data_IF_019358330607
#
_entry.id   IF_019358330607
#
_cell.length_a   1.000
_cell.length_b   1.000
_cell.length_c   1.000
_cell.angle_alpha   90.00
_cell.angle_beta   90.00
_cell.angle_gamma   90.00
#
_symmetry.space_group_name_H-M   'P 1'
#
loop_
_entity.id
_entity.type
_entity.pdbx_description
1 polymer ?
#
# COMPACT_ATOMS: atom_id res chain seq x y z
N UNK A 1 -9.49 31.03 33.79
CA UNK A 1 -9.03 30.23 32.91
C UNK A 1 -8.96 28.29 33.57
N UNK A 2 -9.91 27.15 32.55
CA UNK A 2 -9.30 26.83 31.11
C UNK A 2 -10.64 25.87 31.34
N UNK A 3 -11.80 26.04 31.02
CA UNK A 3 -13.38 25.62 30.75
C UNK A 3 -13.37 25.27 29.05
N UNK A 4 -12.53 26.12 28.93
CA UNK A 4 -12.07 26.38 26.96
C UNK A 4 -10.78 25.35 26.41
N UNK A 5 -10.39 25.43 27.69
CA UNK A 5 -9.13 24.04 27.12
C UNK A 5 -9.29 22.80 27.04
N UNK A 6 -10.28 22.60 27.81
CA UNK A 6 -10.41 21.09 28.30
C UNK A 6 -11.28 20.52 27.34
N UNK A 7 -12.49 21.29 26.52
CA UNK A 7 -12.92 20.91 25.36
C UNK A 7 -11.99 20.39 24.02
N UNK A 8 -11.03 21.61 24.01
CA UNK A 8 -10.46 21.65 22.59
C UNK A 8 -9.20 20.31 23.09
N UNK A 9 -8.50 19.88 24.56
CA UNK A 9 -7.96 18.75 24.46
C UNK A 9 -8.37 18.04 24.15
N UNK A 10 -9.71 17.50 25.04
CA UNK A 10 -10.56 15.91 24.53
C UNK A 10 -10.59 15.84 22.84
N UNK A 11 -11.30 16.58 21.92
CA UNK A 11 -11.17 16.78 20.69
C UNK A 11 -9.77 16.23 20.19
N UNK A 12 -8.97 17.15 20.96
CA UNK A 12 -7.44 16.43 20.12
C UNK A 12 -6.92 14.86 20.37
N UNK A 13 -7.31 14.11 21.54
CA UNK A 13 -6.98 13.62 21.98
C UNK A 13 -7.74 12.19 20.89
N UNK A 14 -9.24 12.66 20.67
CA UNK A 14 -9.92 11.65 19.58
C UNK A 14 -9.06 11.42 18.25
N UNK A 15 -9.40 13.17 18.00
CA UNK A 15 -8.36 13.05 16.39
C UNK A 15 -6.96 12.03 16.52
N UNK A 16 -5.73 12.20 17.76
CA UNK A 16 -4.88 11.61 17.92
C UNK A 16 -4.88 10.28 18.24
N UNK A 17 -5.97 9.65 18.42
CA UNK A 17 -6.15 8.12 18.95
C UNK A 17 -6.42 7.67 17.69
N UNK A 18 -7.32 8.38 16.77
CA UNK A 18 -7.64 7.76 15.23
C UNK A 18 -6.25 7.54 14.17
N UNK A 19 -5.64 9.12 14.06
CA UNK A 19 -4.06 8.76 13.83
C UNK A 19 -3.37 7.77 13.79
N UNK A 20 -3.08 8.00 15.27
CA UNK A 20 -2.09 6.73 15.71
C UNK A 20 -2.66 5.37 15.72
N UNK A 21 -3.80 4.82 15.26
CA UNK A 21 -4.47 3.53 15.08
C UNK A 21 -4.21 3.49 13.44
N UNK A 22 -4.20 4.50 12.90
CA UNK A 22 -4.11 4.28 11.45
C UNK A 22 -2.56 4.23 10.95
N UNK A 23 -1.82 4.69 11.75
CA UNK A 23 -0.59 4.67 11.63
C UNK A 23 0.25 3.21 12.02
N UNK A 24 0.14 2.68 13.43
CA UNK A 24 0.18 1.30 13.70
C UNK A 24 -0.47 0.12 12.94
N UNK A 25 -1.69 0.45 12.26
CA UNK A 25 -2.28 -0.66 11.08
C UNK A 25 -1.18 -0.76 9.80
N UNK A 26 -0.73 0.53 9.38
CA UNK A 26 0.49 0.85 8.14
C UNK A 26 1.38 0.25 8.48
N UNK A 27 2.07 0.50 9.98
CA UNK A 27 3.23 -0.27 10.07
C UNK A 27 3.29 -1.98 10.29
N UNK A 28 2.31 -2.29 11.01
CA UNK A 28 1.68 -3.47 11.27
C UNK A 28 1.69 -4.74 9.97
N UNK A 29 0.80 -3.27 8.45
CA UNK A 29 1.65 -4.02 7.07
C UNK A 29 2.55 -4.05 6.81
N UNK A 30 3.35 -2.99 7.10
CA UNK A 30 4.96 -2.95 6.50
C UNK A 30 5.24 -4.26 6.79
N UNK A 31 5.60 -4.41 8.28
CA UNK A 31 6.32 -5.62 8.84
C UNK A 31 5.67 -6.76 8.22
N UNK A 32 4.51 -7.31 7.86
CA UNK A 32 4.35 -8.31 7.16
C UNK A 32 5.17 -8.60 5.49
N UNK A 33 4.91 -7.32 5.25
CA UNK A 33 5.29 -7.38 3.91
C UNK A 33 7.22 -7.52 3.89
N UNK A 34 7.76 -7.39 4.75
CA UNK A 34 9.03 -7.57 5.03
C UNK A 34 9.23 -9.09 5.41
N UNK A 35 8.18 -9.36 5.98
CA UNK A 35 8.10 -10.98 6.71
C UNK A 35 7.61 -12.18 5.40
N UNK A 36 7.15 -11.70 4.67
CA UNK A 36 6.30 -12.29 3.51
C UNK A 36 7.85 -12.15 2.02
N UNK A 37 8.54 -11.29 1.97
CA UNK A 37 9.75 -10.74 1.33
C UNK A 37 11.01 -11.93 1.90
N UNK A 38 11.10 -11.75 3.37
CA UNK A 38 12.23 -12.43 3.74
C UNK A 38 11.49 -14.42 3.44
N UNK A 39 10.42 -14.86 3.81
CA UNK A 39 10.30 -15.52 3.58
C UNK A 39 9.71 -16.38 1.60
N UNK A 40 9.89 -15.72 0.96
CA UNK A 40 10.22 -15.58 -0.27
C UNK A 40 11.69 -15.59 -0.75
N UNK A 41 12.74 -15.04 0.11
CA UNK A 41 13.96 -15.52 -0.11
C UNK A 41 14.65 -16.89 0.32
N UNK A 42 14.04 -17.29 1.09
CA UNK A 42 14.53 -18.84 1.62
C UNK A 42 13.70 -19.69 1.29
N UNK A 43 12.23 -19.51 0.19
CA UNK A 43 11.57 -20.10 -0.59
C UNK A 43 12.47 -20.16 -1.96
N UNK A 44 13.19 -19.30 -2.43
CA UNK A 44 14.07 -19.08 -3.49
C UNK A 44 13.17 -18.49 -4.86
N UNK A 45 12.19 -17.92 -4.33
CA UNK A 45 11.32 -17.44 -5.51
C UNK A 45 11.40 -15.54 -5.68
N UNK A 46 12.18 -15.53 -4.37
CA UNK A 46 12.44 -13.91 -4.74
C UNK A 46 12.83 -14.00 -5.79
N UNK A 47 12.46 -11.99 -6.20
CA UNK A 47 12.65 -11.43 -7.11
C UNK A 47 12.35 -12.57 -8.53
N UNK A 48 11.25 -13.15 -8.25
CA UNK A 48 10.52 -13.41 -9.66
C UNK A 48 8.74 -12.58 -10.04
N UNK A 49 8.85 -12.43 -10.71
CA UNK A 49 7.43 -11.65 -11.03
C UNK A 49 6.18 -12.67 -10.72
N UNK A 50 5.27 -12.82 -10.09
CA UNK A 50 3.90 -13.34 -9.89
C UNK A 50 2.83 -13.41 -10.97
N UNK A 51 3.13 -12.01 -11.90
CA UNK A 51 2.25 -11.91 -12.90
C UNK A 51 2.65 -12.63 -14.47
N UNK A 52 4.05 -12.95 -14.23
CA UNK A 52 4.27 -13.49 -16.15
C UNK A 52 5.92 -14.50 -15.63
N UNK A 53 5.93 -14.57 -14.48
CA UNK A 53 7.75 -15.34 -14.18
C UNK A 53 8.60 -15.18 -14.46
N UNK A 54 8.68 -14.05 -14.98
CA UNK A 54 10.09 -13.17 -15.01
C UNK A 54 10.76 -13.09 -14.42
N UNK A 55 11.95 -12.45 -14.22
CA UNK A 55 13.15 -11.92 -13.24
C UNK A 55 12.59 -10.76 -13.13
N UNK A 56 12.89 -10.00 -11.70
CA UNK A 56 12.69 -8.91 -11.08
C UNK A 56 13.94 -8.23 -11.15
N UNK A 57 13.96 -6.77 -11.86
CA UNK A 57 15.75 -6.47 -11.75
C UNK A 57 15.74 -5.59 -10.48
N UNK A 58 16.71 -6.18 -10.03
CA UNK A 58 17.87 -6.29 -8.78
C UNK A 58 17.90 -4.95 -8.24
N UNK A 59 18.04 -3.78 -9.15
CA UNK A 59 17.49 -2.22 -8.91
C UNK A 59 16.25 -1.67 -8.88
N UNK A 60 14.98 -2.83 -8.69
CA UNK A 60 13.86 -2.82 -8.18
C UNK A 60 13.23 -3.35 -6.89
N UNK A 61 14.07 -4.58 -6.41
CA UNK A 61 13.94 -4.79 -5.13
C UNK A 61 14.76 -4.22 -4.67
N UNK A 62 15.86 -3.44 -4.90
CA UNK A 62 16.85 -2.84 -3.85
C UNK A 62 16.16 -1.56 -3.61
N UNK A 63 15.36 -0.73 -4.48
CA UNK A 63 14.38 0.75 -4.05
C UNK A 63 13.47 -0.11 -3.25
N UNK A 64 12.50 -1.48 -3.57
CA UNK A 64 11.46 -1.58 -2.48
C UNK A 64 11.62 -3.25 -2.94
N UNK A 65 11.69 -3.92 -1.42
CA UNK A 65 12.16 -5.24 -1.23
C UNK A 65 10.70 -6.35 -1.61
N UNK A 66 10.02 -5.42 -1.12
CA UNK A 66 8.24 -6.23 -0.71
C UNK A 66 7.77 -6.08 -2.36
N UNK A 67 7.90 -5.77 -3.51
CA UNK A 67 7.45 -6.03 -4.98
C UNK A 67 7.26 -7.04 -4.97
N UNK A 68 6.39 -7.79 -5.86
CA UNK A 68 6.12 -8.82 -6.29
C UNK A 68 6.19 -9.50 -7.92
N UNK A 69 5.75 -7.64 -8.42
CA UNK A 69 5.48 -8.23 -10.06
C UNK A 69 6.57 -6.89 -10.43
N UNK A 70 7.22 -7.32 -11.95
CA UNK A 70 8.02 -6.65 -12.75
C UNK A 70 7.37 -5.46 -13.05
N UNK A 71 8.16 -4.70 -13.62
CA UNK A 71 8.13 -3.25 -13.48
C UNK A 71 6.85 -3.18 -14.76
N UNK A 72 6.96 -3.86 -15.72
CA UNK A 72 5.62 -4.16 -17.22
C UNK A 72 4.46 -5.07 -16.58
N UNK A 73 4.47 -5.24 -16.05
CA UNK A 73 3.05 -6.29 -15.39
C UNK A 73 2.60 -5.21 -14.22
N UNK A 74 3.35 -4.54 -13.27
CA UNK A 74 3.16 -3.11 -12.89
C UNK A 74 2.83 -1.87 -13.68
N UNK A 75 3.10 -1.52 -14.65
CA UNK A 75 2.71 -0.52 -15.46
C UNK A 75 1.64 -0.52 -16.24
N UNK A 76 0.98 -2.34 -16.43
CA UNK A 76 -0.36 -2.43 -17.17
C UNK A 76 -1.08 -2.76 -16.44
N UNK A 77 -1.21 -3.03 -15.34
CA UNK A 77 -1.93 -2.74 -13.74
C UNK A 77 -2.33 -1.51 -13.52
N UNK A 78 -1.77 -0.53 -13.82
CA UNK A 78 -1.57 1.10 -13.39
C UNK A 78 -2.49 1.63 -14.73
N UNK A 79 -2.37 0.97 -15.78
CA UNK A 79 -2.98 0.85 -17.24
C UNK A 79 -4.26 0.51 -17.20
N UNK A 80 -4.50 -0.69 -16.74
CA UNK A 80 -5.76 -0.81 -16.47
C UNK A 80 -6.77 -0.76 -15.96
N UNK A 81 -6.07 -0.21 -14.33
CA UNK A 81 -6.86 0.18 -12.92
C UNK A 81 -7.60 1.90 -13.60
N UNK A 82 -6.39 2.44 -14.38
CA UNK A 82 -6.71 3.86 -14.96
C UNK A 82 -8.20 3.76 -16.27
N UNK A 83 -7.87 2.84 -16.68
CA UNK A 83 -9.38 2.42 -17.67
C UNK A 83 -11.05 2.15 -16.94
N UNK A 84 -10.37 1.22 -16.12
CA UNK A 84 -11.48 0.81 -15.26
C UNK A 84 -12.22 2.44 -14.67
N UNK A 85 -11.13 3.06 -13.70
CA UNK A 85 -11.77 4.50 -13.43
C UNK A 85 -12.88 5.32 -14.44
N UNK A 86 -12.24 5.03 -15.42
CA UNK A 86 -12.49 6.61 -16.38
C UNK A 86 -14.38 5.71 -17.42
N UNK A 87 -14.19 3.84 -17.15
CA UNK A 87 -15.38 3.68 -17.45
C UNK A 87 -16.31 3.92 -16.30
N UNK A 88 -16.17 3.42 -15.26
CA UNK A 88 -16.90 3.42 -13.85
C UNK A 88 -17.69 5.13 -14.00
N UNK A 89 -16.30 6.17 -13.97
CA UNK A 89 -17.40 7.10 -14.14
C UNK A 89 -18.09 8.09 -14.86
N UNK A 90 -18.01 7.19 -16.38
CA UNK A 90 -19.31 7.38 -17.73
C UNK A 90 -20.35 6.60 -17.45
N UNK A 91 -20.18 5.58 -16.53
CA UNK A 91 -21.21 5.00 -15.88
C UNK A 91 -22.09 5.55 -14.63
N UNK A 92 -21.60 6.25 -13.90
CA UNK A 92 -22.42 7.10 -12.90
C UNK A 92 -23.03 8.49 -13.07
N UNK A 93 -23.33 8.77 -14.52
CA UNK A 93 -23.45 10.17 -14.92
C UNK A 93 -24.69 9.84 -15.50
N UNK A 94 -25.34 8.44 -15.53
CA UNK A 94 -26.61 7.95 -15.73
C UNK A 94 -28.09 7.43 -15.25
N UNK A 95 -27.53 7.94 -13.74
CA UNK A 95 -28.29 7.62 -12.77
C UNK A 95 -28.69 8.75 -11.88
#
# INVERSE_FOLDING_TARGET
MTASGDLIDHALDEVNTTVNAGIEENQSKELQRLDDAIARIREGSYGVCEGCGQKISIERLNALSSVTTCIACARDRERSGVQRVMEQSSRGEES
#
